data_IF_223406144539
#
_entry.id   IF_223406144539
#
_cell.length_a   1.000
_cell.length_b   1.000
_cell.length_c   1.000
_cell.angle_alpha   90.00
_cell.angle_beta   90.00
_cell.angle_gamma   90.00
#
_symmetry.space_group_name_H-M   'P 1'
#
loop_
_entity.id
_entity.type
_entity.pdbx_description
1 polymer ?
#
# COMPACT_ATOMS: atom_id res chain seq x y z
N UNK A 1 24.38 -9.65 -15.09
CA UNK A 1 23.28 -9.59 -14.83
C UNK A 1 22.80 -7.77 -15.05
N UNK A 2 22.55 -7.77 -16.12
CA UNK A 2 22.04 -6.56 -16.74
C UNK A 2 20.87 -6.18 -16.18
N UNK A 3 20.75 -5.41 -14.83
CA UNK A 3 19.99 -4.71 -14.26
C UNK A 3 19.66 -3.58 -14.85
N UNK A 4 18.49 -2.71 -15.57
CA UNK A 4 18.39 -1.70 -15.89
C UNK A 4 18.07 -0.89 -14.57
N UNK A 5 17.86 0.18 -14.27
CA UNK A 5 17.68 1.55 -13.39
C UNK A 5 16.56 1.30 -12.32
N UNK A 6 16.68 0.72 -11.51
CA UNK A 6 16.07 0.86 -10.48
C UNK A 6 14.87 2.20 -10.02
N UNK A 7 13.83 1.98 -10.33
CA UNK A 7 12.75 3.40 -10.71
C UNK A 7 11.63 2.81 -9.42
N UNK A 8 11.67 4.33 -8.44
CA UNK A 8 10.79 4.45 -7.25
C UNK A 8 10.07 5.77 -7.23
N UNK A 9 8.41 5.91 -6.84
CA UNK A 9 8.12 6.73 -6.45
C UNK A 9 8.72 7.93 -5.44
N UNK A 10 8.79 8.49 -5.78
CA UNK A 10 10.39 9.56 -4.41
C UNK A 10 9.92 11.20 -4.61
N UNK A 11 9.89 11.91 -3.80
CA UNK A 11 10.15 13.25 -3.21
C UNK A 11 10.80 13.97 -4.35
N UNK A 12 11.69 13.07 -4.86
CA UNK A 12 12.75 13.92 -5.37
C UNK A 12 12.29 14.50 -6.93
N UNK A 13 11.22 13.59 -7.31
CA UNK A 13 10.54 14.05 -8.50
C UNK A 13 9.35 15.76 -8.29
N UNK A 14 9.44 15.37 -7.31
CA UNK A 14 8.57 17.06 -6.38
C UNK A 14 9.77 18.34 -7.00
N UNK A 15 8.85 18.97 -7.87
CA UNK A 15 9.90 19.93 -8.07
C UNK A 15 10.40 21.05 -6.99
N UNK A 16 9.96 21.14 -5.60
CA UNK A 16 9.47 21.84 -4.67
C UNK A 16 10.33 21.29 -2.87
N UNK A 17 9.93 19.82 -3.61
CA UNK A 17 10.34 18.84 -2.73
C UNK A 17 9.47 19.23 -0.94
N UNK A 18 8.54 19.54 -0.80
CA UNK A 18 7.28 19.76 -0.44
C UNK A 18 6.84 17.94 -0.07
N UNK A 19 7.12 17.57 -0.84
CA UNK A 19 6.27 16.41 -0.87
C UNK A 19 4.48 16.64 -0.75
N UNK A 20 3.40 15.77 -0.62
CA UNK A 20 2.43 15.40 0.35
C UNK A 20 1.39 15.59 -1.36
N UNK A 21 0.21 15.57 -1.16
CA UNK A 21 -0.50 15.35 -2.44
C UNK A 21 -1.86 16.73 -2.53
N UNK A 22 -1.79 17.11 -3.54
CA UNK A 22 -2.63 17.84 -3.36
C UNK A 22 -3.96 18.07 -2.70
N UNK A 23 -4.69 18.42 -1.76
CA UNK A 23 -6.39 18.16 -1.55
C UNK A 23 -6.36 17.39 -0.54
N UNK A 24 -5.25 16.05 -0.17
CA UNK A 24 -5.55 14.95 0.34
C UNK A 24 -4.50 14.63 1.29
N UNK A 25 -3.31 15.09 1.00
CA UNK A 25 -2.12 14.98 2.50
C UNK A 25 -1.06 16.05 2.49
N UNK A 26 -0.98 16.68 4.25
CA UNK A 26 -0.31 17.34 4.12
C UNK A 26 1.07 17.01 3.74
N UNK A 27 1.80 18.09 3.65
CA UNK A 27 3.55 18.24 3.36
C UNK A 27 4.13 17.43 4.13
N UNK A 28 5.57 16.65 3.67
CA UNK A 28 6.20 15.93 4.07
C UNK A 28 6.64 16.45 6.03
N UNK A 29 7.11 15.40 5.98
CA UNK A 29 8.25 15.57 7.76
C UNK A 29 8.71 15.84 7.97
N UNK A 30 9.25 16.72 8.98
CA UNK A 30 10.96 16.93 9.17
C UNK A 30 10.70 17.14 10.67
N UNK A 31 11.88 16.77 11.43
CA UNK A 31 12.31 16.71 12.66
C UNK A 31 12.95 18.47 12.31
N UNK A 32 12.13 19.26 13.18
CA UNK A 32 12.49 20.42 14.15
C UNK A 32 13.06 20.50 15.51
N UNK A 33 14.56 20.92 15.18
CA UNK A 33 14.85 21.01 16.43
C UNK A 33 14.24 22.34 17.68
N UNK A 34 14.01 23.15 16.72
CA UNK A 34 13.11 24.38 17.29
C UNK A 34 12.42 24.30 17.99
N UNK A 35 11.39 23.10 17.86
CA UNK A 35 10.24 22.43 18.16
C UNK A 35 10.01 20.91 18.65
N UNK A 36 11.65 20.57 19.19
CA UNK A 36 11.30 19.34 20.10
C UNK A 36 10.68 18.18 19.21
N UNK A 37 10.76 18.20 18.11
CA UNK A 37 9.30 17.16 17.23
C UNK A 37 9.51 17.14 15.96
N UNK A 38 8.75 16.09 15.11
CA UNK A 38 8.37 16.11 13.65
C UNK A 38 6.91 17.05 13.54
N UNK A 39 7.46 17.63 12.21
CA UNK A 39 6.00 18.67 12.05
C UNK A 39 6.22 18.49 10.94
N UNK A 40 5.12 19.23 9.95
CA UNK A 40 4.93 19.35 8.53
C UNK A 40 6.23 20.32 7.98
N UNK A 41 6.36 20.37 7.11
CA UNK A 41 7.55 21.57 6.95
C UNK A 41 6.18 22.74 5.85
N UNK A 42 6.19 24.36 6.04
CA UNK A 42 5.88 24.67 5.90
C UNK A 42 5.04 25.20 4.23
N UNK A 43 4.30 25.14 3.55
CA UNK A 43 4.00 25.01 2.53
C UNK A 43 2.75 24.55 1.97
N UNK A 44 2.48 24.70 0.53
CA UNK A 44 1.30 23.90 -0.04
C UNK A 44 1.62 22.40 -0.10
N UNK A 45 1.14 21.20 -0.36
CA UNK A 45 1.37 19.72 -0.91
C UNK A 45 1.43 20.41 -2.60
N UNK A 46 2.49 19.52 -3.38
CA UNK A 46 3.44 19.61 -4.58
C UNK A 46 2.96 18.44 -5.31
N UNK A 47 2.79 17.53 -4.87
CA UNK A 47 1.95 16.18 -5.60
C UNK A 47 0.94 16.25 -6.11
N UNK A 48 1.27 16.21 -7.45
CA UNK A 48 -0.27 15.92 -8.11
C UNK A 48 -0.60 14.51 -8.84
N UNK A 49 -2.10 14.16 -8.58
CA UNK A 49 -2.19 12.81 -8.89
C UNK A 49 -2.69 12.63 -10.70
N UNK A 50 -1.46 12.50 -11.41
CA UNK A 50 -1.27 12.03 -12.98
C UNK A 50 -0.70 10.90 -13.19
N UNK A 51 -1.63 9.94 -13.93
CA UNK A 51 -1.07 8.58 -14.67
C UNK A 51 0.49 8.86 -15.10
N UNK A 52 1.24 7.75 -14.79
CA UNK A 52 2.86 7.52 -14.93
C UNK A 52 2.79 7.12 -16.48
N UNK A 53 3.49 7.91 -17.32
CA UNK A 53 3.82 6.93 -18.52
C UNK A 53 4.56 5.65 -18.53
N UNK A 54 5.01 5.17 -17.66
CA UNK A 54 5.78 3.91 -17.17
C UNK A 54 5.78 3.25 -15.46
N UNK A 55 5.18 2.03 -15.50
CA UNK A 55 5.66 1.28 -14.04
C UNK A 55 6.51 1.67 -13.69
N UNK A 56 6.99 1.99 -12.21
CA UNK A 56 7.90 2.18 -11.27
C UNK A 56 8.31 0.38 -10.98
N UNK A 57 9.67 0.11 -10.59
CA UNK A 57 10.27 -0.94 -9.63
C UNK A 57 9.87 -1.51 -8.51
N UNK A 58 9.41 -0.02 -7.63
CA UNK A 58 8.69 -0.33 -6.29
C UNK A 58 7.65 0.77 -6.43
N UNK A 59 6.40 -0.62 -6.39
CA UNK A 59 5.06 -0.82 -6.87
C UNK A 59 4.96 -0.98 -5.04
N UNK A 60 5.17 -0.83 -4.27
CA UNK A 60 4.91 -0.87 -2.23
C UNK A 60 3.62 0.55 -2.48
N UNK A 61 3.07 0.14 -1.74
CA UNK A 61 1.51 1.24 -1.73
C UNK A 61 1.38 1.21 -0.01
N UNK A 62 1.73 2.30 0.69
CA UNK A 62 1.13 2.42 1.89
C UNK A 62 -0.32 2.21 2.42
N UNK A 63 -0.73 1.36 3.41
CA UNK A 63 -1.70 1.15 3.78
C UNK A 63 -3.17 -0.01 2.78
N UNK A 64 -2.44 -0.44 1.72
CA UNK A 64 -2.92 -1.61 0.67
C UNK A 64 -2.88 -2.74 1.66
N UNK A 65 -4.21 -3.18 1.56
CA UNK A 65 -4.07 -4.98 1.90
C UNK A 65 -3.99 -5.47 0.49
N UNK A 66 -3.99 -7.12 1.04
CA UNK A 66 -3.16 -7.98 -0.15
C UNK A 66 -4.30 -7.62 -1.42
N UNK A 67 -5.56 -7.72 -1.28
CA UNK A 67 -6.77 -7.42 -2.17
C UNK A 67 -6.82 -6.22 -3.00
N UNK A 68 -6.18 -5.39 -2.72
CA UNK A 68 -6.21 -4.10 -3.02
C UNK A 68 -5.31 -4.31 -4.29
N UNK A 69 -4.27 -5.03 -4.61
CA UNK A 69 -3.26 -5.31 -5.26
C UNK A 69 -3.43 -5.88 -6.85
N UNK A 70 -5.22 -6.19 -6.09
CA UNK A 70 -5.32 -6.91 -7.46
C UNK A 70 -6.92 -6.31 -7.93
N UNK A 71 -7.69 -4.93 -7.01
CA UNK A 71 -8.54 -4.27 -7.30
C UNK A 71 -8.28 -3.03 -8.59
N UNK A 72 -8.87 -3.17 -9.66
CA UNK A 72 -8.95 -2.13 -10.40
C UNK A 72 -9.24 -0.74 -10.32
N UNK A 73 -8.60 0.42 -10.75
CA UNK A 73 -8.85 1.66 -10.00
C UNK A 73 -8.70 1.71 -8.88
N UNK A 74 -7.83 0.83 -7.78
CA UNK A 74 -7.30 1.52 -6.20
C UNK A 74 -7.14 2.31 -6.48
N UNK A 75 -6.30 3.47 -7.59
CA UNK A 75 -5.86 4.62 -7.24
C UNK A 75 -6.88 5.88 -7.09
N UNK A 76 -8.16 5.44 -6.82
CA UNK A 76 -9.59 6.08 -7.05
C UNK A 76 -9.41 6.66 -4.70
N UNK A 77 -9.09 5.14 -4.13
CA UNK A 77 -9.28 4.72 -3.00
C UNK A 77 -8.28 5.28 -2.24
N UNK A 78 -6.48 5.24 -2.95
CA UNK A 78 -5.51 5.19 -2.67
C UNK A 78 -4.74 6.21 -2.91
N UNK A 79 -3.64 7.64 -2.70
CA UNK A 79 -3.48 8.49 -3.49
C UNK A 79 -1.94 8.35 -3.22
N UNK A 80 -1.67 6.83 -2.48
CA UNK A 80 -0.63 6.86 -2.88
C UNK A 80 0.25 5.97 -3.60
N UNK A 81 -1.13 5.24 -4.29
CA UNK A 81 -1.20 4.50 -5.50
C UNK A 81 -1.86 5.10 -6.93
N UNK A 82 -2.46 6.23 -6.81
CA UNK A 82 -2.98 7.10 -7.56
C UNK A 82 -1.35 8.35 -8.10
N UNK A 83 -0.50 8.37 -7.48
CA UNK A 83 0.52 9.20 -7.87
C UNK A 83 1.53 8.32 -8.86
N UNK A 84 1.23 6.83 -8.97
CA UNK A 84 2.33 5.75 -9.39
C UNK A 84 1.86 5.25 -10.51
N UNK A 85 0.61 5.04 -10.53
CA UNK A 85 -0.47 4.33 -11.42
C UNK A 85 0.02 4.55 -13.02
N UNK A 86 -0.03 3.79 -13.79
CA UNK A 86 0.08 3.84 -15.18
C UNK A 86 -1.26 4.45 -15.72
N UNK A 87 -2.67 4.02 -15.23
CA UNK A 87 -3.81 4.23 -15.52
C UNK A 87 -4.77 4.58 -14.35
N UNK A 88 -5.82 4.98 -14.03
CA UNK A 88 -6.64 5.39 -13.38
C UNK A 88 -7.64 3.67 -13.21
N UNK A 89 -7.18 2.68 -14.13
CA UNK A 89 -8.10 1.39 -13.95
C UNK A 89 -7.12 0.71 -13.56
N UNK A 90 -5.84 0.86 -13.53
CA UNK A 90 -4.35 0.13 -13.13
C UNK A 90 -4.80 -0.79 -11.89
N UNK A 91 -3.44 -1.75 -11.86
CA UNK A 91 -3.79 -2.72 -10.23
C UNK A 91 -2.50 -2.59 -10.12
N UNK A 92 -1.96 -2.82 -8.57
CA UNK A 92 -0.63 -3.01 -8.57
C UNK A 92 0.02 -3.63 -9.36
N UNK A 93 -0.56 -4.88 -9.51
CA UNK A 93 -0.36 -6.69 -9.47
C UNK A 93 0.26 -6.03 -11.05
N UNK A 94 -0.64 -5.51 -11.62
CA UNK A 94 -0.81 -5.17 -13.22
C UNK A 94 0.43 -4.57 -13.69
N UNK A 95 0.28 -3.05 -12.88
CA UNK A 95 1.51 -2.31 -13.40
C UNK A 95 3.24 -2.55 -12.65
N UNK A 96 2.96 -3.58 -11.56
CA UNK A 96 4.35 -4.01 -11.42
C UNK A 96 4.43 -5.36 -12.40
N UNK A 97 3.76 -6.20 -13.34
CA UNK A 97 4.01 -7.00 -14.35
C UNK A 97 4.45 -6.48 -15.81
N UNK A 98 3.85 -4.62 -16.04
CA UNK A 98 5.16 -4.10 -16.94
C UNK A 98 6.30 -3.99 -17.35
N UNK A 99 7.04 -4.09 -15.68
CA UNK A 99 8.45 -3.84 -15.55
C UNK A 99 8.81 -4.99 -15.98
N UNK A 100 7.85 -6.54 -16.52
CA UNK A 100 9.02 -7.89 -16.67
C UNK A 100 9.82 -8.20 -15.78
N UNK A 101 9.35 -8.59 -14.37
CA UNK A 101 10.46 -8.59 -13.58
C UNK A 101 11.48 -10.07 -13.32
N UNK A 102 12.18 -10.34 -13.24
CA UNK A 102 12.74 -11.42 -13.49
C UNK A 102 13.49 -11.65 -11.69
N UNK A 103 13.48 -10.57 -10.89
CA UNK A 103 12.98 -11.03 -9.04
C UNK A 103 11.93 -10.29 -8.34
N UNK A 104 11.74 -10.55 -7.79
CA UNK A 104 10.35 -10.03 -6.84
C UNK A 104 10.77 -9.91 -5.67
N UNK A 105 10.34 -9.14 -4.66
CA UNK A 105 9.84 -9.11 -3.46
C UNK A 105 8.69 -8.85 -2.78
N UNK A 106 7.73 -9.59 -2.24
CA UNK A 106 7.03 -9.62 -2.02
C UNK A 106 6.53 -9.56 -0.62
N UNK A 107 5.78 -8.42 0.11
CA UNK A 107 5.63 -8.11 1.40
C UNK A 107 4.33 -7.37 1.82
N UNK A 108 3.30 -8.58 1.62
CA UNK A 108 1.96 -7.89 1.22
C UNK A 108 1.55 -8.41 2.59
N UNK A 109 0.01 -7.74 3.30
CA UNK A 109 -0.72 -9.12 4.24
C UNK A 109 -0.58 -8.12 5.71
N UNK A 110 0.31 -7.18 6.06
CA UNK A 110 0.47 -7.05 7.14
C UNK A 110 -0.79 -5.77 7.72
N UNK A 111 -1.36 -4.98 6.52
CA UNK A 111 -2.43 -4.36 6.43
C UNK A 111 -3.72 -4.64 6.84
N UNK A 112 -3.70 -6.26 6.05
CA UNK A 112 -4.33 -7.21 6.15
C UNK A 112 -5.24 -7.29 7.82
N UNK A 113 -4.58 -7.26 9.29
CA UNK A 113 -4.78 -7.17 10.29
C UNK A 113 -4.23 -6.14 11.35
N UNK A 114 -3.29 -5.08 10.58
CA UNK A 114 -2.62 -3.98 11.92
C UNK A 114 -3.50 -3.20 11.95
N UNK A 115 -3.96 -2.55 11.01
CA UNK A 115 -5.28 -1.43 11.15
C UNK A 115 -6.79 -1.44 12.25
N UNK A 116 -6.86 -2.90 12.32
CA UNK A 116 -7.44 -3.60 13.43
C UNK A 116 -7.11 -3.55 14.60
N UNK A 117 -5.67 -3.89 14.76
CA UNK A 117 -4.91 -4.23 15.84
C UNK A 117 -4.78 -2.78 16.36
N UNK A 118 -4.61 -1.66 15.39
CA UNK A 118 -4.06 -0.22 16.20
C UNK A 118 -5.29 0.04 16.45
N UNK A 119 -6.30 0.39 16.03
CA UNK A 119 -7.47 0.96 15.87
C UNK A 119 -8.63 0.86 17.37
N UNK A 120 -7.85 -0.60 18.25
CA UNK A 120 -8.59 -1.25 19.24
C UNK A 120 -9.77 -1.62 18.78
N UNK A 121 -9.85 -2.36 17.78
CA UNK A 121 -11.16 -3.12 17.18
C UNK A 121 -12.52 -2.34 16.75
N UNK A 122 -11.74 -0.74 16.14
CA UNK A 122 -12.98 0.25 15.73
C UNK A 122 -12.58 0.44 14.71
N UNK A 123 -13.58 0.72 13.69
CA UNK A 123 -13.30 2.06 12.72
C UNK A 123 -12.90 3.16 12.61
N UNK A 124 -12.75 3.97 11.43
CA UNK A 124 -12.17 5.34 11.61
C UNK A 124 -12.92 6.01 12.39
N UNK A 125 -13.71 5.83 12.61
CA UNK A 125 -14.94 6.74 13.73
C UNK A 125 -15.04 6.83 15.07
N UNK A 126 -13.78 5.43 15.21
CA UNK A 126 -13.42 5.50 16.69
C UNK A 126 -15.21 4.68 17.39
N UNK A 127 -15.88 4.23 16.85
CA UNK A 127 -17.43 3.88 17.96
C UNK A 127 -17.71 2.82 16.99
N UNK A 128 -17.62 2.58 16.18
CA UNK A 128 -18.45 1.34 15.02
C UNK A 128 -17.26 0.67 14.90
N UNK A 129 -17.87 -0.63 15.55
CA UNK A 129 -16.87 -1.79 15.85
C UNK A 129 -16.26 -1.99 14.24
N UNK A 130 -14.86 -2.59 14.31
CA UNK A 130 -14.47 -3.63 13.17
C UNK A 130 -14.32 -4.84 13.19
N UNK A 131 -14.72 -5.12 11.93
CA UNK A 131 -15.08 -6.96 12.16
C UNK A 131 -13.93 -7.84 11.73
N UNK A 132 -14.03 -8.87 12.15
CA UNK A 132 -13.35 -9.76 11.92
C UNK A 132 -13.83 -10.91 10.96
N UNK A 133 -13.03 -10.84 9.63
CA UNK A 133 -14.07 -11.69 8.58
C UNK A 133 -14.15 -13.24 8.38
N UNK A 134 -13.23 -13.36 9.53
CA UNK A 134 -12.98 -15.08 9.53
C UNK A 134 -14.46 -15.32 10.31
N UNK A 135 -14.86 -14.68 11.31
CA UNK A 135 -16.02 -14.92 12.42
C UNK A 135 -17.00 -14.93 11.56
N UNK A 136 -17.08 -13.55 10.85
CA UNK A 136 -18.38 -13.32 9.72
C UNK A 136 -18.64 -14.10 8.67
N UNK A 137 -17.47 -14.97 8.51
CA UNK A 137 -17.23 -15.45 6.55
C UNK A 137 -17.81 -15.11 5.85
N UNK A 138 -17.89 -13.51 5.54
CA UNK A 138 -17.79 -12.81 4.87
C UNK A 138 -16.10 -12.79 3.90
N UNK A 139 -16.70 -12.92 2.90
CA UNK A 139 -15.61 -13.24 1.80
C UNK A 139 -15.66 -12.11 0.67
N UNK A 140 -16.22 -11.30 0.57
CA UNK A 140 -16.34 -10.36 -0.67
C UNK A 140 -15.79 -9.03 0.40
N UNK A 141 -14.53 -8.65 -0.11
CA UNK A 141 -13.59 -7.50 0.29
C UNK A 141 -14.36 -6.29 -0.22
N UNK A 142 -15.22 -5.85 -1.11
CA UNK A 142 -15.77 -5.01 -1.70
C UNK A 142 -17.01 -4.10 -0.32
N UNK A 143 -17.25 -5.05 0.70
CA UNK A 143 -17.49 -4.82 1.49
C UNK A 143 -17.21 -4.39 2.93
N UNK A 144 -15.84 -4.75 3.09
CA UNK A 144 -14.77 -4.41 3.99
C UNK A 144 -15.10 -3.25 4.74
N UNK A 145 -15.00 -2.87 6.37
CA UNK A 145 -14.26 -1.52 6.48
C UNK A 145 -12.84 -1.68 6.53
N UNK A 146 -12.76 -0.25 6.74
CA UNK A 146 -11.05 0.08 6.78
C UNK A 146 -10.56 -0.78 7.58
N UNK A 147 -10.76 -0.79 9.12
CA UNK A 147 -10.11 -1.47 9.88
C UNK A 147 -10.21 -2.82 10.08
N UNK A 148 -11.10 -3.48 9.26
CA UNK A 148 -11.63 -5.13 9.46
C UNK A 148 -10.37 -5.91 9.25
N UNK A 149 -10.50 -7.07 9.63
CA UNK A 149 -9.53 -7.80 8.98
C UNK A 149 -10.21 -8.99 8.28
N UNK A 150 -9.32 -8.93 7.21
CA UNK A 150 -9.56 -9.89 5.79
C UNK A 150 -9.29 -11.05 6.43
N UNK A 151 -10.67 -11.66 5.52
CA UNK A 151 -10.78 -13.17 5.42
C UNK A 151 -9.63 -13.88 5.01
N UNK A 152 -9.16 -14.83 5.87
CA UNK A 152 -8.23 -15.61 5.55
C UNK A 152 -8.08 -16.73 4.07
N UNK A 153 -9.62 -16.89 3.21
CA UNK A 153 -9.65 -17.62 2.33
C UNK A 153 -9.52 -16.76 1.14
N UNK A 154 -10.09 -15.40 1.45
CA UNK A 154 -10.00 -14.17 0.40
C UNK A 154 -7.75 -13.86 0.53
N UNK A 155 -7.48 -13.81 1.71
CA UNK A 155 -6.00 -13.70 1.74
C UNK A 155 -5.49 -14.66 1.07
N UNK A 156 -5.87 -16.08 1.11
CA UNK A 156 -4.94 -16.91 0.59
C UNK A 156 -5.32 -17.02 -1.28
N UNK A 157 -6.28 -16.68 -1.58
CA UNK A 157 -7.00 -16.84 -2.62
C UNK A 157 -6.52 -15.63 -3.90
N UNK A 158 -6.40 -14.37 -3.16
CA UNK A 158 -5.83 -13.20 -3.41
C UNK A 158 -3.95 -13.07 -3.56
N UNK A 159 -3.29 -13.92 -2.45
CA UNK A 159 -1.67 -14.04 -1.97
C UNK A 159 -1.37 -14.90 -3.91
N UNK A 160 -2.33 -15.94 -3.38
CA UNK A 160 -1.90 -17.01 -4.47
C UNK A 160 -1.68 -16.98 -6.23
N UNK A 161 -3.01 -16.04 -6.43
CA UNK A 161 -3.12 -14.97 -7.53
C UNK A 161 -1.92 -14.07 -7.68
N UNK A 162 -1.27 -13.27 -6.71
CA UNK A 162 -0.01 -12.33 -6.75
C UNK A 162 0.90 -13.27 -7.00
N UNK A 163 1.35 -14.31 -6.50
CA UNK A 163 2.86 -15.40 -6.85
C UNK A 163 2.60 -15.92 -7.78
N UNK A 164 1.15 -16.64 -8.00
CA UNK A 164 1.51 -17.22 -9.90
C UNK A 164 1.96 -15.97 -10.57
N UNK A 165 0.64 -15.08 -10.69
CA UNK A 165 0.90 -14.05 -11.58
C UNK A 165 2.81 -13.23 -12.14
N UNK A 166 2.97 -13.29 -10.34
CA UNK A 166 4.99 -12.55 -10.51
C UNK A 166 5.52 -13.87 -11.12
N UNK A 167 5.08 -14.86 -10.97
CA UNK A 167 6.58 -15.85 -11.38
C UNK A 167 5.03 -16.50 -12.54
N UNK A 168 5.11 -16.47 -13.27
CA UNK A 168 3.63 -16.48 -14.48
C UNK A 168 5.48 -16.36 -15.68
N UNK A 169 6.31 -15.16 -16.08
CA UNK A 169 7.31 -15.36 -16.78
C UNK A 169 8.84 -16.08 -16.04
N UNK A 170 8.70 -16.64 -15.30
CA UNK A 170 9.95 -17.38 -15.00
C UNK A 170 10.33 -16.41 -13.51
N UNK A 171 10.00 -15.70 -13.02
CA UNK A 171 10.40 -14.90 -12.03
C UNK A 171 10.29 -15.59 -11.30
N UNK A 172 11.57 -15.38 -10.38
CA UNK A 172 12.28 -15.77 -8.88
C UNK A 172 12.10 -14.06 -7.67
N UNK A 173 11.50 -15.00 -6.55
CA UNK A 173 11.46 -14.58 -5.70
C UNK A 173 11.54 -14.48 -4.03
N UNK A 174 11.04 -13.60 -3.43
CA UNK A 174 11.10 -13.49 -1.97
C UNK A 174 10.12 -13.43 -1.61
N UNK A 175 9.28 -13.72 -0.78
CA UNK A 175 7.68 -13.32 -0.20
C UNK A 175 8.18 -13.19 1.36
N UNK A 176 7.69 -12.61 1.97
CA UNK A 176 7.75 -12.51 3.64
C UNK A 176 6.62 -12.74 4.25
N UNK A 177 6.80 -13.28 5.57
CA UNK A 177 5.45 -13.64 6.58
C UNK A 177 5.30 -12.79 7.30
N UNK A 178 3.77 -12.44 7.72
CA UNK A 178 3.32 -11.77 8.10
C UNK A 178 3.76 -12.19 9.77
N UNK A 179 4.52 -10.42 10.31
CA UNK A 179 4.83 -10.60 12.32
C UNK A 179 3.45 -10.90 12.61
N UNK A 180 3.31 -11.51 13.77
CA UNK A 180 2.78 -11.32 14.76
C UNK A 180 2.56 -9.87 15.38
N UNK A 181 1.11 -9.49 15.36
CA UNK A 181 0.83 -7.85 16.01
C UNK A 181 1.45 -7.43 17.52
N UNK A 182 1.19 -8.75 18.32
CA UNK A 182 1.54 -8.82 19.42
C UNK A 182 3.19 -8.61 19.70
N UNK A 183 3.71 -9.15 18.63
CA UNK A 183 5.39 -9.00 18.56
C UNK A 183 5.47 -7.26 18.12
N UNK A 184 4.97 -6.60 18.02
CA UNK A 184 5.38 -5.08 17.55
C UNK A 184 5.44 -4.30 18.84
N UNK A 185 6.23 -3.26 19.02
CA UNK A 185 6.82 -2.72 20.61
C UNK A 185 5.92 -1.94 20.99
N UNK A 186 4.61 -1.24 19.83
CA UNK A 186 3.14 -1.01 20.01
C UNK A 186 2.33 -1.76 21.13
N UNK A 187 2.46 -2.54 20.75
CA UNK A 187 1.91 -3.57 21.85
C UNK A 187 2.30 -3.95 23.22
N UNK A 188 3.10 -3.76 23.59
CA UNK A 188 4.37 -4.63 24.21
C UNK A 188 5.10 -3.81 25.17
#
# INVERSE_FOLDING_TARGET
>A
VGGGEFTQPSYAEDMNNLGGIQGLTGTRLVINASVGGVQPIAGSPTITLTPQATAYNNMGVPGAKSFHLTFPGYGALNPYFARHATSPSATVLGDAMLKTPTFFTNWIGANDVLAYATSGGAQADGVTPAADHNFTGNTNPATYGGNDITNSNVFASVYSTIVTTLTSNGAKGVVCTIPSVTSIPYFT
#
